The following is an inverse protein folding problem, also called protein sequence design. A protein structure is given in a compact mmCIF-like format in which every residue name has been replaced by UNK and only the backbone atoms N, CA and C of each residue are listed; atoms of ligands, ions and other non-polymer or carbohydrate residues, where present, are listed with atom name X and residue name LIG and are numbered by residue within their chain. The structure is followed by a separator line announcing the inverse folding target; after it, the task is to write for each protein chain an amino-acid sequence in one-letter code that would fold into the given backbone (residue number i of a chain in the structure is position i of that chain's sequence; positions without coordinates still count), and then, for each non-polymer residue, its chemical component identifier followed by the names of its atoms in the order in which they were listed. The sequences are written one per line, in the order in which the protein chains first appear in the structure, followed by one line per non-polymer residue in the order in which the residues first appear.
data_IF_151836813566
#
_entry.id   IF_151836813566
#
_cell.length_a   1.000
_cell.length_b   1.000
_cell.length_c   1.000
_cell.angle_alpha   90.00
_cell.angle_beta   90.00
_cell.angle_gamma   90.00
#
_symmetry.space_group_name_H-M   'P 1'
#
loop_
_entity.id
_entity.type
_entity.pdbx_description
1 polymer ?
#
# COMPACT_ATOMS: atom_id res chain seq x y z
N UNK A 1 -14.40 -0.29 9.57
CA UNK A 1 -14.96 0.78 9.25
C UNK A 1 -15.67 0.89 8.08
N UNK A 2 -14.78 1.63 7.01
CA UNK A 2 -15.09 2.01 5.83
C UNK A 2 -15.61 0.39 4.86
N UNK A 3 -14.94 -0.86 4.99
CA UNK A 3 -15.55 -1.91 4.57
C UNK A 3 -17.43 -2.29 5.03
N UNK A 4 -17.46 -2.38 6.02
CA UNK A 4 -19.22 -2.27 6.69
C UNK A 4 -19.96 -1.01 5.91
N UNK A 5 -19.65 0.28 5.88
CA UNK A 5 -20.07 1.32 5.40
C UNK A 5 -19.90 1.34 4.00
N UNK A 6 -19.01 0.78 2.65
CA UNK A 6 -19.75 0.20 1.92
C UNK A 6 -20.36 -1.07 1.77
N UNK A 7 -20.71 -1.83 2.44
CA UNK A 7 -21.97 -2.87 2.80
C UNK A 7 -23.37 -2.59 2.90
N UNK A 8 -23.09 -1.72 3.92
CA UNK A 8 -24.07 -0.99 4.83
C UNK A 8 -24.40 0.05 4.98
N UNK A 9 -23.72 1.11 4.55
CA UNK A 9 -24.19 2.71 4.31
C UNK A 9 -23.56 3.17 5.96
N UNK A 10 -24.35 4.76 6.55
CA UNK A 10 -23.95 5.23 7.59
C UNK A 10 -24.50 3.90 8.83
N UNK A 11 -25.73 3.31 8.72
CA UNK A 11 -25.68 2.70 9.97
C UNK A 11 -24.74 1.75 10.62
N UNK A 12 -23.98 1.15 9.20
CA UNK A 12 -22.92 0.30 9.48
C UNK A 12 -21.15 1.10 10.02
N UNK A 13 -21.17 2.07 10.20
CA UNK A 13 -20.26 2.53 10.43
C UNK A 13 -19.83 2.40 12.16
N UNK A 14 -20.96 2.35 13.18
CA UNK A 14 -20.46 2.16 14.52
C UNK A 14 -20.14 0.55 14.76
N UNK A 15 -21.03 -0.24 13.66
CA UNK A 15 -20.31 -1.06 14.21
C UNK A 15 -19.24 -1.89 13.41
N UNK A 16 -18.78 -1.30 12.20
CA UNK A 16 -17.22 -1.78 11.72
C UNK A 16 -16.67 -0.77 12.34
N UNK A 17 -16.65 0.12 13.20
CA UNK A 17 -15.83 0.67 14.46
C UNK A 17 -15.35 0.17 15.08
N UNK A 18 -16.46 -0.63 16.33
CA UNK A 18 -16.63 -0.86 17.26
C UNK A 18 -15.63 -2.21 17.25
N UNK A 19 -16.70 -3.17 15.88
CA UNK A 19 -15.59 -4.51 15.73
C UNK A 19 -14.45 -4.58 15.33
N UNK A 20 -13.84 -3.40 14.83
CA UNK A 20 -12.24 -3.62 14.14
C UNK A 20 -11.72 -3.05 15.66
N UNK A 21 -12.13 -1.90 16.76
CA UNK A 21 -11.45 -2.09 17.96
C UNK A 21 -11.53 -3.12 18.70
N UNK A 22 -12.52 -3.97 18.64
CA UNK A 22 -12.45 -5.39 19.35
C UNK A 22 -11.54 -6.06 18.93
N UNK A 23 -11.07 -6.50 17.37
CA UNK A 23 -10.15 -6.69 16.71
C UNK A 23 -9.19 -6.54 17.42
N UNK A 24 -8.38 -5.60 17.98
CA UNK A 24 -7.34 -5.12 18.14
C UNK A 24 -7.05 -5.53 19.83
N UNK A 25 -8.37 -5.61 20.37
CA UNK A 25 -8.43 -5.89 21.68
C UNK A 25 -8.17 -7.77 21.56
N UNK A 26 -8.67 -8.49 21.15
CA UNK A 26 -8.74 -9.78 21.16
C UNK A 26 -7.37 -10.42 20.29
N UNK A 27 -6.44 -9.35 19.66
CA UNK A 27 -5.27 -9.93 19.32
C UNK A 27 -5.56 -10.76 17.91
N UNK A 28 -6.45 -9.97 16.76
CA UNK A 28 -6.23 -10.87 15.70
C UNK A 28 -5.89 -9.92 14.66
N UNK A 29 -5.21 -9.21 15.12
CA UNK A 29 -4.53 -8.32 14.69
C UNK A 29 -5.18 -7.67 13.15
N UNK A 30 -4.48 -7.06 12.19
CA UNK A 30 -5.28 -6.88 10.46
C UNK A 30 -6.25 -7.82 10.27
N UNK A 31 -6.05 -8.66 9.94
CA UNK A 31 -6.94 -9.76 9.38
C UNK A 31 -8.68 -9.83 10.32
N UNK A 32 -8.21 -9.71 11.63
CA UNK A 32 -9.50 -10.01 12.28
C UNK A 32 -10.13 -8.35 12.19
N UNK A 33 -9.32 -7.49 11.69
CA UNK A 33 -10.47 -5.83 11.86
C UNK A 33 -10.70 -5.78 10.10
N UNK A 34 -10.19 -6.35 9.24
CA UNK A 34 -10.39 -7.14 8.15
C UNK A 34 -12.19 -7.49 8.26
N UNK A 35 -12.24 -8.50 8.57
CA UNK A 35 -13.34 -9.53 8.86
C UNK A 35 -13.82 -9.13 9.49
N UNK A 36 -13.93 -8.26 10.85
CA UNK A 36 -15.12 -7.65 11.75
C UNK A 36 -15.86 -6.44 10.55
N UNK A 37 -14.82 -5.84 9.72
CA UNK A 37 -15.47 -4.93 8.85
C UNK A 37 -16.51 -5.44 8.06
N UNK A 38 -16.53 -7.20 7.47
CA UNK A 38 -17.33 -7.63 6.70
C UNK A 38 -18.56 -8.28 7.77
N UNK A 39 -18.27 -8.68 8.42
CA UNK A 39 -19.28 -9.74 9.47
C UNK A 39 -20.09 -7.91 9.61
N UNK A 40 -19.33 -7.10 10.72
CA UNK A 40 -20.61 -5.80 10.75
C UNK A 40 -21.54 -5.54 9.41
N UNK A 41 -20.77 -5.25 8.27
CA UNK A 41 -21.80 -4.86 7.23
C UNK A 41 -22.64 -5.77 6.94
N UNK A 42 -22.52 -7.54 6.84
CA UNK A 42 -23.40 -8.44 6.26
C UNK A 42 -24.30 -8.65 7.67
N UNK A 43 -24.20 -8.28 8.64
CA UNK A 43 -25.08 -8.40 10.23
C UNK A 43 -26.06 -6.82 9.54
N UNK A 44 -25.85 -5.46 9.43
CA UNK A 44 -26.56 -4.63 9.17
C UNK A 44 -27.45 -4.96 8.55
N UNK A 45 -26.41 -5.32 6.59
CA UNK A 45 -27.27 -5.58 5.45
C UNK A 45 -28.19 -6.86 5.84
N UNK A 46 -28.53 -7.60 6.59
CA UNK A 46 -29.56 -8.43 7.31
C UNK A 46 -30.10 -8.03 7.82
N UNK A 47 -30.15 -7.17 8.90
CA UNK A 47 -30.86 -6.39 9.44
C UNK A 47 -31.78 -5.57 9.21
N UNK A 48 -31.40 -4.70 8.28
CA UNK A 48 -32.21 -4.11 7.18
C UNK A 48 -33.19 -4.90 6.83
N UNK A 49 -32.55 -5.58 6.01
CA UNK A 49 -33.69 -6.75 4.91
C UNK A 49 -34.71 -7.21 5.76
N UNK A 50 -34.51 -8.13 7.24
CA UNK A 50 -35.66 -8.51 8.07
C UNK A 50 -36.04 -8.26 9.03
N UNK A 51 -35.36 -6.57 9.71
CA UNK A 51 -36.50 -6.47 10.93
C UNK A 51 -37.13 -5.27 10.26
N UNK A 52 -38.89 -5.54 10.20
CA UNK A 52 -39.99 -4.51 10.14
C UNK A 52 -40.32 -3.69 11.37
N UNK A 53 -39.92 -2.50 10.75
CA UNK A 53 -40.32 -1.36 12.07
C UNK A 53 -41.63 -0.89 11.90
N UNK A 54 -42.53 -0.85 12.66
CA UNK A 54 -43.62 0.22 12.87
C UNK A 54 -43.76 1.46 12.66
N UNK A 55 -44.50 2.12 11.97
CA UNK A 55 -44.30 3.74 11.75
C UNK A 55 -43.52 4.57 12.74
N UNK A 56 -43.84 3.95 14.27
CA UNK A 56 -43.47 4.96 14.90
C UNK A 56 -41.92 5.12 15.92
N UNK A 57 -41.29 3.47 15.03
CA UNK A 57 -40.16 2.98 15.54
C UNK A 57 -39.43 3.73 13.84
N UNK A 58 -39.50 4.40 13.09
CA UNK A 58 -39.21 3.57 11.83
C UNK A 58 -38.19 5.17 11.83
N UNK A 59 -37.99 5.90 12.11
CA UNK A 59 -36.83 6.88 12.80
C UNK A 59 -36.16 6.47 13.54
N UNK A 60 -36.06 5.63 14.39
CA UNK A 60 -35.05 5.17 15.58
C UNK A 60 -34.38 4.01 14.53
N UNK A 61 -34.89 3.65 13.20
CA UNK A 61 -34.28 2.24 12.64
C UNK A 61 -32.60 2.45 12.56
N UNK A 62 -32.85 3.54 11.46
CA UNK A 62 -31.12 4.38 10.87
C UNK A 62 -30.14 4.45 12.07
N UNK A 63 -30.96 5.14 12.90
CA UNK A 63 -29.71 6.02 13.92
C UNK A 63 -29.58 5.24 15.19
N UNK A 64 -30.91 4.62 15.84
CA UNK A 64 -30.46 3.80 16.97
C UNK A 64 -30.21 2.51 16.94
N UNK A 65 -31.21 1.57 16.98
CA UNK A 65 -31.88 0.07 15.98
C UNK A 65 -30.68 -0.51 15.61
N UNK A 66 -30.41 -0.37 14.13
CA UNK A 66 -29.63 -0.68 13.17
C UNK A 66 -28.18 -0.97 13.99
N UNK A 67 -27.66 0.47 14.04
CA UNK A 67 -25.98 0.74 14.70
C UNK A 67 -26.05 0.21 16.22
N UNK A 68 -27.04 -0.15 16.88
CA UNK A 68 -26.65 -0.99 18.34
C UNK A 68 -26.53 -2.28 18.23
N UNK A 69 -28.12 -2.46 17.86
CA UNK A 69 -28.04 -4.26 17.60
C UNK A 69 -26.78 -4.89 16.94
N UNK A 70 -26.36 -4.24 15.74
CA UNK A 70 -25.45 -4.36 14.58
C UNK A 70 -23.67 -4.44 15.10
N UNK A 71 -23.86 -3.30 16.35
CA UNK A 71 -22.72 -3.81 16.63
C UNK A 71 -22.48 -4.80 18.01
N UNK A 72 -24.05 -4.85 18.74
CA UNK A 72 -24.52 -6.20 19.67
C UNK A 72 -23.82 -7.24 18.96
N UNK A 73 -24.42 -7.43 17.87
CA UNK A 73 -24.02 -9.00 17.05
C UNK A 73 -23.04 -8.77 16.60
N UNK A 74 -22.14 -7.97 16.31
CA UNK A 74 -21.05 -7.60 15.03
C UNK A 74 -19.96 -8.67 16.77
N UNK A 75 -19.99 -7.60 18.19
CA UNK A 75 -19.34 -7.91 18.96
C UNK A 75 -19.51 -9.31 19.53
N UNK A 76 -20.59 -9.74 19.25
CA UNK A 76 -20.96 -11.45 19.98
C UNK A 76 -20.53 -12.13 19.05
N UNK A 77 -20.52 -12.05 17.39
CA UNK A 77 -19.98 -12.68 16.85
C UNK A 77 -18.60 -12.83 16.67
N UNK A 78 -17.81 -12.00 16.71
CA UNK A 78 -16.20 -11.37 16.81
C UNK A 78 -15.46 -12.18 17.95
N UNK A 79 -15.89 -12.37 19.33
CA UNK A 79 -16.08 -12.52 20.62
C UNK A 79 -16.32 -14.55 20.60
N UNK A 80 -17.38 -14.45 20.43
CA UNK A 80 -17.27 -16.02 20.73
C UNK A 80 -17.37 -16.81 19.36
N UNK A 81 -16.97 -16.54 18.30
CA UNK A 81 -16.81 -17.57 17.29
C UNK A 81 -15.55 -17.24 16.39
N UNK A 82 -15.26 -15.59 15.97
CA UNK A 82 -13.90 -15.72 15.34
C UNK A 82 -13.18 -15.12 16.00
N UNK A 83 -12.91 -14.27 17.08
CA UNK A 83 -11.89 -14.28 17.35
C UNK A 83 -10.63 -15.03 17.95
N UNK A 84 -11.05 -16.12 18.29
CA UNK A 84 -10.13 -16.97 18.94
C UNK A 84 -9.08 -17.61 17.70
N UNK A 85 -10.13 -18.08 16.63
CA UNK A 85 -9.34 -19.09 15.54
C UNK A 85 -8.56 -17.62 14.86
N UNK A 86 -9.08 -16.25 14.39
CA UNK A 86 -8.29 -15.31 14.33
C UNK A 86 -7.02 -14.80 14.81
N UNK A 87 -6.66 -14.83 15.62
CA UNK A 87 -6.01 -14.72 17.11
C UNK A 87 -4.71 -15.79 17.21
N UNK A 88 -5.39 -16.71 16.80
CA UNK A 88 -4.27 -18.36 16.63
C UNK A 88 -3.99 -17.98 15.69
N UNK A 89 -4.70 -17.76 14.38
CA UNK A 89 -3.92 -17.23 12.98
C UNK A 89 -2.96 -16.22 13.36
N UNK A 90 -3.40 -15.27 13.74
CA UNK A 90 -2.69 -13.93 13.80
C UNK A 90 -1.22 -14.30 14.59
N UNK A 91 -1.17 -14.75 15.19
CA UNK A 91 0.21 -15.05 16.80
C UNK A 91 0.92 -16.08 15.39
N UNK A 92 0.23 -17.40 14.95
CA UNK A 92 1.38 -17.60 14.13
C UNK A 92 2.30 -17.42 13.05
N UNK A 93 0.88 -16.34 11.93
CA UNK A 93 2.01 -15.34 11.74
C UNK A 93 3.00 -14.95 11.91
N UNK A 94 2.60 -14.33 13.32
CA UNK A 94 3.56 -13.34 13.49
C UNK A 94 4.93 -14.49 14.58
N UNK A 95 4.72 -14.88 14.85
CA UNK A 95 5.75 -15.84 15.30
C UNK A 95 6.83 -16.71 13.80
N UNK A 96 5.96 -17.26 12.68
CA UNK A 96 6.53 -17.39 11.88
C UNK A 96 7.33 -15.94 11.31
N UNK A 97 6.99 -15.12 10.96
CA UNK A 97 7.89 -14.06 10.55
C UNK A 97 8.94 -13.43 11.57
N UNK A 98 8.55 -13.23 12.73
CA UNK A 98 9.60 -13.03 13.81
C UNK A 98 10.74 -14.52 14.18
N UNK A 99 10.39 -15.56 13.31
CA UNK A 99 11.62 -16.67 13.17
C UNK A 99 12.64 -16.46 12.46
N UNK A 100 12.05 -15.51 11.11
CA UNK A 100 12.96 -15.34 9.91
C UNK A 100 14.16 -14.63 10.60
N UNK A 101 15.36 -15.65 9.62
CA UNK A 101 16.25 -14.63 10.21
C UNK A 101 17.31 -14.68 8.64
N UNK A 102 18.58 -14.17 8.41
CA UNK A 102 19.28 -14.19 7.59
C UNK A 102 18.48 -14.13 6.13
N UNK A 103 18.55 -15.14 5.21
CA UNK A 103 18.41 -15.47 4.12
C UNK A 103 17.18 -15.19 3.95
N UNK A 104 15.95 -15.57 4.55
CA UNK A 104 14.41 -16.18 4.60
C UNK A 104 13.82 -14.54 4.20
N UNK A 105 14.66 -13.79 5.44
CA UNK A 105 14.38 -12.04 5.96
C UNK A 105 14.45 -11.49 4.72
N UNK A 106 15.77 -11.77 4.31
CA UNK A 106 15.89 -10.74 2.94
C UNK A 106 14.68 -11.69 1.27
N UNK A 107 14.85 -12.77 1.46
CA UNK A 107 13.69 -13.45 0.31
C UNK A 107 12.78 -12.91 0.55
N UNK A 108 11.47 -12.13 1.54
CA UNK A 108 10.65 -11.86 2.18
C UNK A 108 10.55 -10.03 1.28
N UNK A 109 11.58 -9.47 1.65
CA UNK A 109 11.67 -8.34 1.17
C UNK A 109 11.89 -8.06 0.20
N UNK A 110 12.62 -8.89 -0.72
CA UNK A 110 12.67 -8.87 -2.24
C UNK A 110 10.78 -9.19 -2.81
N UNK A 111 10.57 -9.98 -2.05
CA UNK A 111 8.90 -10.40 -2.84
C UNK A 111 8.52 -9.65 -2.50
N UNK A 112 7.88 -8.93 -1.50
CA UNK A 112 7.30 -7.39 -1.21
C UNK A 112 7.51 -6.54 -1.90
N UNK A 113 9.27 -6.44 -2.45
CA UNK A 113 9.60 -5.03 -2.86
C UNK A 113 9.21 -5.13 -4.35
N UNK A 114 9.63 -6.38 -5.03
CA UNK A 114 9.16 -6.86 -6.70
C UNK A 114 7.09 -6.75 -6.46
N UNK A 115 6.69 -6.93 -5.64
CA UNK A 115 5.23 -7.07 -5.64
C UNK A 115 4.88 -5.21 -6.05
N UNK A 116 5.54 -4.43 -4.81
CA UNK A 116 5.67 -3.55 -5.27
C UNK A 116 5.52 -2.19 -6.16
N UNK A 117 6.93 -2.98 -6.86
CA UNK A 117 7.39 -2.31 -8.40
C UNK A 117 6.45 -2.84 -9.73
N UNK A 118 6.01 -3.65 -9.13
CA UNK A 118 4.77 -4.93 -10.45
C UNK A 118 3.61 -3.45 -11.20
N UNK A 119 3.36 -3.09 -10.68
CA UNK A 119 1.84 -2.02 -11.00
C UNK A 119 1.86 -0.84 -10.66
N UNK A 120 2.70 -0.51 -10.02
CA UNK A 120 3.07 1.33 -9.95
C UNK A 120 1.93 2.13 -9.36
N UNK A 121 1.24 1.37 -8.10
CA UNK A 121 -0.42 2.15 -7.71
C UNK A 121 -1.43 1.03 -7.85
N UNK A 122 -1.12 0.07 -8.46
CA UNK A 122 -1.72 -0.71 -9.17
C UNK A 122 -2.83 -1.76 -7.78
N UNK A 123 -3.48 -2.76 -7.85
CA UNK A 123 -4.24 -3.40 -6.90
C UNK A 123 -3.22 -4.87 -6.77
N UNK A 124 -1.76 -5.05 -7.26
CA UNK A 124 -0.51 -5.71 -6.72
C UNK A 124 0.49 -4.82 -5.40
N UNK A 125 0.79 -3.74 -5.77
CA UNK A 125 1.01 -2.64 -5.38
C UNK A 125 0.42 -2.25 -3.74
N UNK A 126 -1.03 -1.92 -3.71
CA UNK A 126 -2.01 -1.52 -3.48
C UNK A 126 -2.18 -3.07 -2.01
N UNK A 127 -2.38 -4.42 -2.27
CA UNK A 127 -2.08 -5.46 -1.60
C UNK A 127 -0.77 -5.51 -0.88
N UNK A 128 0.07 -5.56 -1.51
CA UNK A 128 1.57 -5.51 -0.47
C UNK A 128 2.03 -4.67 0.60
N UNK A 129 1.84 -3.00 -0.01
CA UNK A 129 1.82 -2.27 0.77
C UNK A 129 0.78 -2.24 1.80
N UNK A 130 -0.62 -2.93 2.10
CA UNK A 130 -1.06 -2.09 2.75
C UNK A 130 -1.43 -3.82 3.72
N UNK A 131 -0.88 -4.85 3.21
CA UNK A 131 -0.36 -5.89 4.09
C UNK A 131 0.77 -5.59 4.98
N UNK A 132 1.46 -4.76 4.32
CA UNK A 132 3.08 -4.49 4.79
C UNK A 132 2.57 -3.52 6.27
N UNK A 133 2.32 -2.73 5.91
CA UNK A 133 1.16 -1.50 6.96
C UNK A 133 0.47 -2.47 7.89
N UNK A 134 -0.60 -3.57 7.49
CA UNK A 134 -1.27 -3.92 8.35
C UNK A 134 0.07 -4.62 9.74
N UNK A 135 1.27 -5.56 9.41
CA UNK A 135 1.87 -6.00 9.98
C UNK A 135 2.98 -5.34 10.57
N UNK A 136 2.84 -3.92 10.79
CA UNK A 136 3.12 -2.90 11.56
C UNK A 136 2.65 -2.46 12.76
N UNK A 137 1.12 -2.91 12.43
CA UNK A 137 0.56 -2.52 13.86
C UNK A 137 0.70 -4.04 14.77
N UNK A 138 1.41 -5.24 14.03
CA UNK A 138 1.95 -6.04 15.16
C UNK A 138 3.27 -6.23 15.70
N UNK A 139 4.11 -4.69 15.32
CA UNK A 139 5.25 -4.74 15.85
C UNK A 139 6.21 -5.54 14.67
N UNK A 140 5.66 -5.73 13.07
CA UNK A 140 6.52 -6.58 12.59
C UNK A 140 7.03 -5.50 11.14
N UNK A 141 8.33 -4.87 11.20
CA UNK A 141 8.51 -3.77 10.47
C UNK A 141 9.03 -3.93 8.91
N UNK A 142 9.75 -5.14 8.90
CA UNK A 142 10.21 -5.53 7.75
C UNK A 142 9.51 -4.93 6.35
N UNK A 143 8.39 -6.25 6.14
CA UNK A 143 7.45 -5.58 4.99
C UNK A 143 7.14 -4.61 4.88
N UNK A 144 7.12 -3.31 6.12
CA UNK A 144 7.30 -2.30 5.83
C UNK A 144 7.93 -1.61 5.39
N UNK A 145 9.33 -1.68 6.12
CA UNK A 145 10.64 -1.30 4.99
C UNK A 145 10.73 -1.65 4.13
N UNK A 146 10.19 -2.93 3.60
CA UNK A 146 10.76 -3.36 2.26
C UNK A 146 9.79 -2.62 1.18
N UNK A 147 8.62 -2.64 1.69
CA UNK A 147 7.24 -2.21 0.96
C UNK A 147 7.92 -0.20 0.99
N UNK A 148 8.36 0.41 1.75
CA UNK A 148 8.35 1.84 1.35
C UNK A 148 9.45 2.24 0.85
N UNK A 149 10.65 1.40 0.69
CA UNK A 149 11.69 1.58 -0.08
C UNK A 149 11.17 1.29 -1.57
N UNK A 150 10.88 0.53 -1.74
CA UNK A 150 10.33 -0.23 -2.90
C UNK A 150 9.55 0.94 -3.81
N UNK A 151 8.52 1.79 -3.22
CA UNK A 151 7.45 2.09 -3.60
C UNK A 151 8.27 3.13 -4.64
N UNK A 152 9.36 3.81 -4.80
CA UNK A 152 10.16 5.35 -5.04
C UNK A 152 11.12 4.99 -5.88
N UNK A 153 11.33 3.53 -5.72
CA UNK A 153 13.03 2.98 -6.21
C UNK A 153 11.96 3.27 -8.15
N UNK A 154 11.06 2.93 -8.77
CA UNK A 154 10.83 3.15 -10.12
C UNK A 154 11.01 4.64 -10.38
N UNK A 155 9.67 5.30 -9.98
CA UNK A 155 10.02 6.66 -10.36
C UNK A 155 11.35 7.42 -10.42
N UNK A 156 12.23 7.28 -9.13
CA UNK A 156 13.55 7.89 -8.69
C UNK A 156 14.60 7.34 -10.02
N UNK A 157 14.40 6.41 -10.11
CA UNK A 157 15.61 5.89 -11.39
C UNK A 157 14.90 6.15 -12.94
N UNK A 158 14.10 6.07 -12.80
CA UNK A 158 13.59 6.77 -13.91
C UNK A 158 13.23 7.93 -14.21
N UNK A 159 13.37 8.74 -13.57
CA UNK A 159 13.62 10.18 -13.66
C UNK A 159 15.61 10.67 -13.85
N UNK A 160 15.74 10.03 -12.61
CA UNK A 160 17.39 9.90 -13.05
C UNK A 160 17.99 9.63 -14.91
N UNK A 161 17.04 8.55 -15.17
CA UNK A 161 17.65 8.28 -16.01
C UNK A 161 17.43 8.73 -17.11
N UNK A 162 16.73 9.85 -17.16
CA UNK A 162 16.17 10.59 -17.99
C UNK A 162 17.31 12.27 -18.12
N UNK A 163 17.20 12.80 -16.59
CA UNK A 163 18.38 13.64 -16.37
C UNK A 163 19.62 12.84 -17.13
N UNK A 164 20.20 12.09 -16.67
CA UNK A 164 21.61 11.67 -17.09
C UNK A 164 21.70 11.64 -18.52
N UNK A 165 20.65 10.52 -19.01
CA UNK A 165 19.89 10.17 -20.48
C UNK A 165 19.58 10.48 -21.71
N UNK A 166 19.18 11.71 -21.21
CA UNK A 166 18.45 12.68 -21.86
C UNK A 166 18.16 12.83 -23.58
N UNK A 167 19.05 12.58 -24.32
CA UNK A 167 18.99 11.88 -25.50
C UNK A 167 18.73 10.49 -25.93
N UNK A 168 18.48 9.61 -25.23
CA UNK A 168 17.44 8.20 -25.39
C UNK A 168 16.40 8.25 -25.14
N UNK A 169 15.52 9.36 -25.01
CA UNK A 169 14.28 9.62 -24.22
C UNK A 169 13.54 10.99 -25.14
N UNK A 170 12.79 10.61 -25.74
CA UNK A 170 11.48 11.36 -26.31
C UNK A 170 11.11 12.37 -25.44
N UNK A 171 10.82 13.71 -25.99
CA UNK A 171 10.81 14.64 -25.04
C UNK A 171 9.72 14.77 -24.08
N UNK A 172 8.75 14.16 -24.34
CA UNK A 172 7.46 13.43 -23.62
C UNK A 172 7.96 12.98 -22.41
N UNK A 173 8.59 11.81 -22.28
CA UNK A 173 9.32 11.18 -21.28
C UNK A 173 10.26 11.78 -20.41
N UNK A 174 11.26 12.85 -21.10
CA UNK A 174 11.66 13.83 -20.62
C UNK A 174 11.04 14.59 -19.24
N UNK A 175 10.21 15.18 -19.58
CA UNK A 175 8.91 15.90 -18.99
C UNK A 175 8.54 15.20 -18.05
N UNK A 176 7.91 13.87 -18.47
CA UNK A 176 7.46 12.72 -17.41
C UNK A 176 8.29 12.50 -15.94
N UNK A 177 9.96 12.40 -16.67
CA UNK A 177 10.60 11.73 -15.97
C UNK A 177 11.33 12.76 -14.89
N UNK A 178 11.05 14.79 -15.09
CA UNK A 178 11.27 15.50 -13.90
C UNK A 178 10.06 15.45 -13.04
N UNK A 179 8.71 15.37 -13.13
CA UNK A 179 8.05 15.16 -12.58
C UNK A 179 7.74 13.82 -11.80
N UNK A 180 8.34 12.73 -12.12
CA UNK A 180 8.79 11.40 -11.88
C UNK A 180 9.56 11.62 -10.29
N UNK A 181 10.87 12.36 -10.89
CA UNK A 181 11.86 12.41 -10.20
C UNK A 181 10.91 12.88 -8.45
N UNK A 182 10.25 13.93 -8.72
CA UNK A 182 9.71 14.90 -7.90
C UNK A 182 8.74 13.55 -7.09
N UNK A 183 7.88 13.31 -7.70
CA UNK A 183 7.18 12.20 -6.94
C UNK A 183 7.81 11.14 -6.47
N UNK A 184 8.76 10.51 -6.73
CA UNK A 184 9.48 9.52 -6.23
C UNK A 184 9.49 10.40 -4.42
N UNK A 185 10.27 11.49 -4.66
CA UNK A 185 11.16 12.41 -3.66
C UNK A 185 9.91 12.27 -2.67
N UNK A 186 8.43 12.38 -2.99
CA UNK A 186 7.29 12.58 -1.77
C UNK A 186 6.52 11.10 -1.69
N UNK A 187 7.31 10.47 -2.43
CA UNK A 187 6.90 8.84 -1.79
C UNK A 187 5.72 8.38 -3.03
N UNK A 188 5.83 8.55 -3.88
CA UNK A 188 4.28 8.37 -4.89
C UNK A 188 4.93 7.47 -6.18
N UNK A 189 4.56 6.48 -6.64
CA UNK A 189 4.99 5.43 -7.40
C UNK A 189 4.34 5.80 -8.82
N UNK A 190 3.60 6.36 -8.88
CA UNK A 190 2.57 6.59 -9.63
C UNK A 190 3.58 7.33 -11.21
N UNK A 191 4.61 8.21 -10.73
CA UNK A 191 5.22 9.08 -11.62
C UNK A 191 5.86 8.23 -12.45
N UNK A 192 6.05 6.74 -12.27
CA UNK A 192 6.95 6.13 -13.16
C UNK A 192 5.87 5.38 -14.15
N UNK A 193 4.28 5.91 -14.07
CA UNK A 193 3.10 5.01 -15.34
C UNK A 193 3.66 5.64 -16.64
N UNK A 194 3.76 6.73 -16.86
CA UNK A 194 4.39 6.89 -18.48
C UNK A 194 5.08 6.22 -19.64
N UNK A 195 6.11 5.73 -18.72
CA UNK A 195 7.24 4.77 -18.93
C UNK A 195 6.89 3.57 -18.81
N UNK A 196 5.78 3.24 -18.10
CA UNK A 196 5.44 1.72 -18.48
C UNK A 196 4.55 1.54 -19.51
N UNK A 197 3.43 2.85 -19.69
CA UNK A 197 2.75 2.78 -20.69
C UNK A 197 3.53 2.84 -22.06
N UNK A 198 4.51 3.36 -22.10
CA UNK A 198 5.20 4.03 -23.30
C UNK A 198 5.93 2.70 -23.76
N UNK A 199 6.49 1.54 -22.74
CA UNK A 199 7.34 0.47 -23.53
C UNK A 199 7.14 -0.39 -22.10
N UNK A 200 5.84 -1.37 -21.77
CA UNK A 200 6.03 -2.28 -20.78
C UNK A 200 6.80 -2.92 -19.83
N UNK A 201 8.05 -3.36 -20.86
CA UNK A 201 8.98 -3.74 -20.93
C UNK A 201 9.97 -3.54 -19.34
N UNK A 202 9.69 -1.85 -18.97
CA UNK A 202 9.94 -1.08 -17.70
C UNK A 202 9.03 -1.81 -16.41
N UNK A 203 8.00 -2.13 -16.83
CA UNK A 203 7.88 -2.97 -15.18
C UNK A 203 8.79 -4.06 -14.58
N UNK A 204 9.42 -5.15 -15.67
CA UNK A 204 10.49 -6.27 -15.16
C UNK A 204 11.57 -5.16 -14.68
N UNK A 205 11.95 -4.22 -15.25
CA UNK A 205 13.07 -3.57 -14.53
C UNK A 205 12.86 -3.28 -13.02
N UNK A 206 11.45 -2.51 -13.03
CA UNK A 206 11.18 -1.59 -11.87
C UNK A 206 11.17 -3.08 -10.71
N UNK A 207 10.31 -4.07 -11.33
CA UNK A 207 10.21 -5.83 -10.17
C UNK A 207 11.87 -5.55 -10.02
N UNK A 208 12.60 -5.62 -10.24
CA UNK A 208 13.91 -5.97 -10.23
C UNK A 208 14.55 -4.83 -9.30
N UNK A 209 14.71 -4.24 -9.73
CA UNK A 209 14.97 -2.88 -8.78
C UNK A 209 14.52 -2.64 -7.68
N UNK A 210 13.26 -2.21 -7.65
CA UNK A 210 12.33 -2.56 -6.72
C UNK A 210 13.02 -3.65 -5.39
N UNK A 211 12.66 -5.12 -6.10
CA UNK A 211 13.22 -5.99 -5.24
C UNK A 211 14.44 -6.28 -4.42
N UNK A 212 15.73 -5.88 -5.71
CA UNK A 212 16.48 -5.59 -4.68
C UNK A 212 17.06 -4.03 -3.94
N UNK A 213 16.54 -3.26 -3.88
CA UNK A 213 16.50 -2.42 -3.19
C UNK A 213 15.78 -2.66 -1.25
N UNK A 214 14.81 -3.65 -1.73
CA UNK A 214 13.73 -3.68 -0.89
C UNK A 214 14.69 -4.99 -0.41
N UNK A 215 15.23 -5.38 -0.72
CA UNK A 215 16.48 -6.63 0.01
C UNK A 215 17.26 -6.76 0.64
N UNK A 216 18.03 -5.09 0.20
CA UNK A 216 19.37 -4.81 0.45
C UNK A 216 18.69 -3.86 1.84
N UNK A 217 17.89 -3.40 2.01
CA UNK A 217 17.48 -2.28 2.96
C UNK A 217 17.15 -2.94 4.10
N UNK A 218 16.28 -4.27 3.62
CA UNK A 218 16.24 -4.94 5.35
C UNK A 218 17.29 -5.80 5.19
N UNK A 219 17.95 -6.38 4.67
CA UNK A 219 19.09 -7.62 4.60
C UNK A 219 20.49 -6.56 5.91
N UNK A 220 20.53 -5.40 5.42
CA UNK A 220 21.75 -4.69 5.87
C UNK A 220 21.06 -3.86 7.07
N UNK A 221 19.84 -3.97 7.57
CA UNK A 221 18.87 -4.06 9.23
C UNK A 221 18.14 -2.51 9.01
N UNK A 222 17.83 -1.62 8.32
CA UNK A 222 17.25 -0.68 7.81
C UNK A 222 15.96 -1.15 8.76
N UNK A 223 15.22 -0.04 9.06
CA UNK A 223 14.13 -0.23 10.03
C UNK A 223 13.10 0.73 10.35
N UNK A 224 11.96 0.57 8.99
CA UNK A 224 11.05 2.17 9.15
C UNK A 224 9.99 2.03 9.66
N UNK A 225 9.76 2.28 10.90
CA UNK A 225 9.11 2.62 11.76
C UNK A 225 7.21 2.71 11.47
N UNK A 226 7.30 3.79 10.55
CA UNK A 226 6.18 4.47 10.03
C UNK A 226 5.61 3.66 8.65
N UNK A 227 4.81 4.27 8.02
CA UNK A 227 4.38 3.76 6.70
C UNK A 227 4.58 5.04 6.02
N UNK A 228 6.18 5.60 6.02
CA UNK A 228 5.92 6.62 5.15
C UNK A 228 7.43 6.69 4.20
N UNK A 229 7.42 6.83 2.76
CA UNK A 229 8.21 6.43 2.01
C UNK A 229 8.85 7.94 1.13
N UNK A 230 8.44 8.61 1.04
CA UNK A 230 8.81 9.89 1.12
C UNK A 230 10.37 10.50 2.04
N UNK A 231 11.17 11.78 1.57
CA UNK A 231 12.22 11.60 1.92
C UNK A 231 12.33 12.63 3.10
N UNK A 232 10.95 13.34 3.66
CA UNK A 232 10.73 13.70 4.92
C UNK A 232 10.51 12.55 5.88
N UNK A 233 10.25 11.70 5.28
CA UNK A 233 10.00 10.31 6.46
C UNK A 233 11.75 9.53 6.72
N UNK A 234 12.65 10.22 5.80
CA UNK A 234 13.94 9.02 6.10
C UNK A 234 14.62 8.99 7.31
N UNK A 235 15.01 10.14 7.77
CA UNK A 235 14.95 10.43 8.88
C UNK A 235 14.89 10.10 9.96
N UNK A 236 13.25 9.63 10.10
CA UNK A 236 12.93 8.52 11.05
C UNK A 236 13.10 6.97 10.81
N UNK A 237 13.74 6.87 9.83
CA UNK A 237 14.32 5.21 9.67
C UNK A 237 15.62 5.07 10.86
N UNK A 238 15.50 3.82 11.33
CA UNK A 238 16.70 3.38 12.21
C UNK A 238 17.94 2.75 10.84
N UNK A 239 19.04 2.76 11.08
CA UNK A 239 20.03 2.86 9.61
C UNK A 239 19.06 3.71 8.31
N UNK A 240 18.91 4.96 8.34
CA UNK A 240 18.64 6.05 7.74
C UNK A 240 19.61 5.49 6.55
N UNK A 241 21.17 6.00 6.71
CA UNK A 241 22.08 5.88 5.78
C UNK A 241 22.08 4.40 4.56
N UNK A 242 21.55 3.85 5.26
CA UNK A 242 21.28 2.20 4.58
C UNK A 242 20.22 1.97 3.54
N UNK A 243 19.04 2.73 4.27
CA UNK A 243 17.70 3.02 3.60
C UNK A 243 17.75 3.74 2.48
N UNK A 244 18.51 5.16 2.31
CA UNK A 244 19.04 5.97 1.15
C UNK A 244 19.87 5.34 0.29
N UNK A 245 20.43 4.51 0.60
CA UNK A 245 21.96 3.37 -0.15
C UNK A 245 21.05 2.51 -0.78
N UNK A 246 20.32 1.42 -0.17
CA UNK A 246 19.36 0.89 -0.77
C UNK A 246 18.25 1.55 -2.13
N UNK A 247 17.71 2.64 -1.78
CA UNK A 247 16.76 3.25 -2.73
C UNK A 247 17.82 3.74 -3.57
N UNK A 248 19.13 4.40 -3.51
CA UNK A 248 19.67 4.34 -4.71
C UNK A 248 20.36 3.61 -5.68
N UNK A 249 20.55 1.99 -4.95
CA UNK A 249 21.21 1.19 -5.58
C UNK A 249 19.95 0.49 -6.36
N UNK A 250 18.16 0.76 -6.03
CA UNK A 250 17.44 -0.10 -6.39
C UNK A 250 17.21 0.95 -7.65
N UNK A 251 17.40 2.36 -7.52
CA UNK A 251 17.01 3.43 -8.78
C UNK A 251 18.18 3.26 -9.48
N UNK A 252 18.95 2.77 -9.30
CA UNK A 252 20.50 2.77 -10.82
C UNK A 252 20.13 1.80 -11.58
N UNK A 253 19.77 0.61 -10.75
CA UNK A 253 19.30 -0.69 -11.64
C UNK A 253 18.07 -0.34 -12.10
N UNK A 254 16.84 0.85 -11.71
CA UNK A 254 16.14 1.20 -12.49
C UNK A 254 16.91 2.14 -14.04
N UNK A 255 17.44 2.57 -13.53
CA UNK A 255 17.84 3.45 -14.35
C UNK A 255 18.92 3.28 -15.41
N UNK A 256 19.90 2.16 -15.39
CA UNK A 256 20.41 1.41 -16.09
C UNK A 256 19.71 0.14 -16.62
N UNK A 257 18.67 -0.43 -16.07
CA UNK A 257 18.09 -0.98 -16.80
C UNK A 257 16.95 -0.01 -18.23
N UNK A 258 16.56 0.45 -17.95
CA UNK A 258 15.72 1.39 -18.74
C UNK A 258 16.68 2.05 -19.92
N UNK A 259 18.08 1.90 -19.80
CA UNK A 259 18.53 2.01 -21.19
C UNK A 259 18.78 0.96 -22.15
N UNK A 260 18.30 -0.80 -21.62
CA UNK A 260 18.41 -1.33 -22.58
C UNK A 260 16.48 -1.41 -23.03
N UNK A 261 16.07 -0.86 -22.51
CA UNK A 261 14.21 -0.84 -23.45
C UNK A 261 14.06 0.64 -24.04
N UNK A 262 14.79 1.95 -23.73
CA UNK A 262 15.04 2.92 -24.90
C UNK A 262 16.15 3.05 -25.42
N UNK A 263 16.20 2.10 -26.71
CA UNK A 263 17.09 2.24 -27.37
C UNK A 263 17.43 3.40 -28.20
N UNK A 264 18.32 4.04 -28.97
CA UNK A 264 18.68 5.56 -29.76
C UNK A 264 18.09 4.84 -30.82
N UNK A 265 17.06 5.30 -31.38
CA UNK A 265 16.06 5.26 -32.34
C UNK A 265 14.63 4.56 -32.30
N UNK A 266 14.48 4.31 -31.51
CA UNK A 266 12.84 3.83 -31.28
C UNK A 266 11.65 5.52 -30.76
N UNK A 267 11.74 6.06 -31.94
CA UNK A 267 10.81 7.08 -31.61
C UNK A 267 9.15 6.98 -32.89
N UNK A 268 8.91 6.08 -31.65
CA UNK A 268 7.41 5.85 -32.29
C UNK A 268 6.63 6.67 -31.39
N UNK A 269 5.88 7.67 -31.65
CA UNK A 269 4.72 8.43 -31.09
C UNK A 269 4.38 8.53 -29.83
N UNK A 270 4.33 8.32 -28.88
CA UNK A 270 3.73 8.90 -27.79
C UNK A 270 2.90 9.61 -27.99
N UNK A 271 1.71 9.86 -27.95
CA UNK A 271 0.83 10.35 -27.93
C UNK A 271 0.61 11.76 -26.89
N UNK A 272 0.85 13.06 -27.02
CA UNK A 272 0.98 14.36 -26.28
C UNK A 272 0.25 14.27 -24.85
N UNK A 273 0.79 13.81 -23.50
CA UNK A 273 0.29 13.63 -22.29
C UNK A 273 -1.14 15.15 -22.32
N UNK A 274 -2.22 14.86 -21.65
CA UNK A 274 -3.18 15.69 -21.57
C UNK A 274 -2.03 17.15 -20.94
N UNK A 275 -2.03 18.23 -21.05
CA UNK A 275 -1.39 19.28 -20.15
C UNK A 275 -1.45 19.12 -18.95
N UNK A 276 -0.65 19.32 -18.20
CA UNK A 276 -0.90 19.41 -16.51
C UNK A 276 -1.79 20.13 -16.23
N UNK A 277 -2.73 19.92 -15.35
CA UNK A 277 -3.70 20.85 -15.06
C UNK A 277 -3.15 21.87 -14.53
N UNK A 278 -3.34 23.10 -14.73
CA UNK A 278 -2.51 24.29 -14.04
C UNK A 278 -3.62 24.40 -12.29
N UNK A 279 -2.48 24.10 -11.46
CA UNK A 279 -3.15 23.85 -10.29
C UNK A 279 -3.57 25.49 -9.82
N UNK A 280 -4.74 25.59 -10.21
CA UNK A 280 -5.55 27.10 -9.41
C UNK A 280 -6.31 26.37 -7.98
N UNK A 281 -4.97 27.19 -7.20
CA UNK A 281 -5.52 27.42 -5.84
C UNK A 281 -7.04 28.09 -6.13
N UNK A 282 -8.44 27.64 -6.17
CA UNK A 282 -9.86 28.19 -5.66
C UNK A 282 -9.62 28.79 -4.04
N UNK A 283 -9.31 29.61 -3.66
CA UNK A 283 -9.47 29.97 -2.22
C UNK A 283 -11.29 30.24 -2.32
N UNK A 284 -11.95 29.25 -1.54
CA UNK A 284 -13.17 29.47 -1.37
C UNK A 284 -12.90 29.05 -0.20
#
# INVERSE_FOLDING_TARGET
MYISYALANKPGIAPGMIGGLLASNLGTGFIGALVAGFVAGYIIRWMVRFIKLPRALASAGPIFILPVGGTLLTCCIMAFVVGTPLAALNRGMEAWLMTMSGTNKVLLAAVIGGMVGFDLGGPINKAAVTTAMALLASGIYDPNTAAQVAIIIPPIGLGVATLLWKKRFPESLREAGKASTLMGLIGVSEGAIPFALSNPKIILINVVGSALGAAMAVGLGAVNHAPISGFYGWLAVDGWPVYVLSIAVGSAIVACGSLLVFRHGDTETVAKPAAAPKFKVNRQ
#
